data_IF_803302976410
#
_entry.id   IF_803302976410
#
_cell.length_a   1.000
_cell.length_b   1.000
_cell.length_c   1.000
_cell.angle_alpha   90.00
_cell.angle_beta   90.00
_cell.angle_gamma   90.00
#
_symmetry.space_group_name_H-M   'P 1'
#
loop_
_entity.id
_entity.type
_entity.pdbx_description
1 polymer ?
#
# COMPACT_ATOMS: atom_id res chain seq x y z
N UNK A 1 10.19 34.62 -1.36
CA UNK A 1 9.11 34.25 -2.14
C UNK A 1 7.75 35.06 -1.35
N UNK A 2 8.00 35.16 0.05
CA UNK A 2 6.41 35.67 0.54
C UNK A 2 6.44 37.36 0.86
N UNK A 3 7.59 37.97 1.23
CA UNK A 3 8.49 39.37 1.29
C UNK A 3 7.66 40.02 -0.78
N UNK A 4 7.56 39.20 -1.68
CA UNK A 4 6.85 39.29 -2.40
C UNK A 4 5.68 39.30 -3.30
N UNK A 5 5.19 38.36 -2.26
CA UNK A 5 3.65 38.73 -2.04
C UNK A 5 2.59 37.02 -2.17
N UNK A 6 4.20 35.88 -2.87
CA UNK A 6 4.13 34.73 -3.20
C UNK A 6 3.51 34.11 -2.06
N UNK A 7 2.37 33.32 -1.93
CA UNK A 7 1.92 32.65 -0.90
C UNK A 7 2.48 31.42 -0.97
N UNK A 8 3.41 30.68 0.10
CA UNK A 8 3.99 29.86 0.21
C UNK A 8 3.30 28.52 0.91
N UNK A 9 3.13 27.32 0.76
CA UNK A 9 2.77 26.11 1.51
C UNK A 9 4.04 25.34 1.38
N UNK A 10 4.09 24.75 2.33
CA UNK A 10 5.00 23.98 2.86
C UNK A 10 4.73 22.51 3.55
N UNK A 11 4.66 21.49 3.33
CA UNK A 11 4.56 20.12 4.63
C UNK A 11 5.45 20.72 5.95
N UNK A 12 4.61 20.64 7.33
CA UNK A 12 5.37 20.36 8.68
C UNK A 12 6.37 19.19 8.53
N UNK A 13 6.93 18.03 7.87
CA UNK A 13 7.44 17.03 7.96
C UNK A 13 7.09 15.98 8.61
N UNK A 14 7.39 14.47 9.16
CA UNK A 14 7.26 13.36 9.37
C UNK A 14 7.90 13.49 10.91
N UNK A 15 8.63 14.19 11.80
CA UNK A 15 9.68 13.90 12.65
C UNK A 15 8.09 14.10 14.06
N UNK A 16 7.43 13.97 13.87
CA UNK A 16 6.12 13.92 15.03
C UNK A 16 6.62 13.36 16.66
N UNK A 17 5.72 13.41 17.31
CA UNK A 17 5.58 13.55 18.35
C UNK A 17 6.08 14.14 19.54
N UNK A 18 7.28 15.16 18.94
CA UNK A 18 7.99 16.13 19.97
C UNK A 18 7.90 17.40 19.46
N UNK A 19 7.78 18.48 20.79
CA UNK A 19 8.12 20.23 20.58
C UNK A 19 8.91 20.39 19.54
N UNK A 20 8.47 21.30 18.84
CA UNK A 20 10.13 22.08 18.05
C UNK A 20 10.23 21.04 16.59
N UNK A 21 9.45 20.52 15.98
CA UNK A 21 9.15 19.14 14.64
C UNK A 21 9.10 19.87 13.71
N UNK A 22 8.54 21.01 13.66
CA UNK A 22 8.44 21.53 12.36
C UNK A 22 9.94 21.80 11.48
N UNK A 23 10.00 20.94 10.14
CA UNK A 23 11.15 21.66 9.74
C UNK A 23 10.77 22.91 8.63
N UNK A 24 12.25 23.40 7.87
CA UNK A 24 12.20 24.34 7.13
C UNK A 24 12.28 23.77 6.02
N UNK A 25 11.26 24.60 5.02
CA UNK A 25 11.01 26.01 4.85
C UNK A 25 9.64 26.21 5.73
N UNK A 26 8.73 25.18 6.24
CA UNK A 26 8.02 25.34 6.67
C UNK A 26 7.77 26.59 8.44
N UNK A 27 8.63 26.53 8.61
CA UNK A 27 9.08 26.87 10.28
C UNK A 27 9.14 27.98 10.10
N UNK A 28 9.53 28.75 8.58
CA UNK A 28 9.61 30.08 8.35
C UNK A 28 8.34 31.28 8.61
N UNK A 29 8.53 32.33 8.54
CA UNK A 29 7.45 33.14 9.05
C UNK A 29 6.60 33.79 7.70
N UNK A 30 5.47 33.56 7.56
CA UNK A 30 4.92 33.81 6.38
C UNK A 30 4.43 32.72 5.51
N UNK A 31 4.83 31.51 6.10
CA UNK A 31 4.54 30.49 5.54
C UNK A 31 3.33 29.73 6.16
N UNK A 32 2.45 28.96 5.00
CA UNK A 32 1.48 28.06 5.29
C UNK A 32 2.19 26.71 5.79
N UNK A 33 2.01 26.21 7.17
CA UNK A 33 2.77 24.64 7.42
C UNK A 33 1.67 23.97 7.49
N UNK A 34 1.70 22.95 6.77
CA UNK A 34 0.38 21.77 6.76
C UNK A 34 0.85 20.60 7.01
N UNK A 35 0.13 20.42 8.23
CA UNK A 35 0.32 18.83 8.95
C UNK A 35 -0.51 17.83 8.70
N UNK A 36 -0.36 16.76 8.50
CA UNK A 36 -1.11 15.76 8.78
C UNK A 36 -1.78 15.07 9.97
N UNK A 37 -3.13 14.61 9.93
CA UNK A 37 -3.55 14.25 10.99
C UNK A 37 -4.24 12.51 10.66
N UNK A 38 -3.84 11.76 11.59
CA UNK A 38 -4.83 10.54 10.82
C UNK A 38 -6.05 10.73 11.07
N UNK A 39 -7.30 10.11 10.30
CA UNK A 39 -8.77 10.02 10.86
C UNK A 39 -8.53 8.63 11.20
N UNK A 40 -9.31 8.40 12.41
CA UNK A 40 -9.43 7.25 13.34
C UNK A 40 -10.32 6.11 12.72
N UNK A 41 -10.72 6.53 11.37
CA UNK A 41 -11.50 5.31 10.25
C UNK A 41 -10.86 5.34 8.96
N UNK A 42 -10.87 4.36 8.29
CA UNK A 42 -10.59 4.15 7.29
C UNK A 42 -11.52 3.00 6.32
N UNK A 43 -11.94 3.08 5.04
CA UNK A 43 -12.54 2.37 4.17
C UNK A 43 -11.54 0.64 4.24
N UNK A 44 -11.95 -0.24 4.48
CA UNK A 44 -10.28 -1.34 4.59
C UNK A 44 -11.73 -2.52 3.90
N UNK A 45 -11.22 -2.92 2.64
CA UNK A 45 -11.72 -4.20 1.66
C UNK A 45 -11.31 -4.89 1.84
N UNK A 46 -11.94 -5.82 2.44
CA UNK A 46 -12.32 -7.43 2.93
C UNK A 46 -11.38 -7.80 1.80
N UNK A 47 -10.53 -8.54 2.32
CA UNK A 47 -9.06 -9.42 1.77
C UNK A 47 -9.32 -11.15 2.97
N UNK A 48 -10.00 -12.40 2.37
CA UNK A 48 -10.44 -13.51 2.60
C UNK A 48 -9.09 -14.54 2.24
N UNK A 49 -8.47 -15.26 2.85
CA UNK A 49 -7.57 -16.06 1.81
C UNK A 49 -7.52 -17.37 2.97
N UNK A 50 -8.29 -18.66 2.27
CA UNK A 50 -8.19 -19.71 3.01
C UNK A 50 -8.79 -19.48 4.41
N UNK A 51 -8.55 -19.38 5.61
CA UNK A 51 -9.09 -19.21 6.54
C UNK A 51 -8.87 -17.91 7.95
N UNK A 52 -8.02 -17.05 6.81
CA UNK A 52 -7.69 -15.91 7.28
C UNK A 52 -8.38 -14.68 6.35
N UNK A 53 -9.04 -13.82 7.31
CA UNK A 53 -9.62 -12.60 6.81
C UNK A 53 -9.01 -11.38 7.56
N UNK A 54 -8.49 -10.43 6.50
CA UNK A 54 -7.76 -8.96 6.90
C UNK A 54 -8.70 -7.84 5.85
N UNK A 55 -8.13 -7.02 6.80
CA UNK A 55 -8.74 -5.59 6.13
C UNK A 55 -7.59 -4.66 5.25
N UNK A 56 -7.60 -4.68 3.78
CA UNK A 56 -6.50 -3.70 2.89
C UNK A 56 -7.05 -2.59 3.14
N UNK A 57 -6.03 -1.25 2.65
CA UNK A 57 -6.58 -0.25 2.66
C UNK A 57 -6.15 0.12 0.57
N UNK A 58 -7.22 0.25 -0.02
CA UNK A 58 -7.07 0.33 -1.29
C UNK A 58 -5.92 1.46 -1.82
N UNK A 59 -5.58 1.53 -2.80
CA UNK A 59 -4.19 2.57 -3.48
C UNK A 59 -5.09 3.30 -4.36
N UNK A 60 -5.71 4.39 -4.19
CA UNK A 60 -6.20 5.01 -5.32
C UNK A 60 -5.39 5.84 -6.86
N UNK A 61 -4.26 5.33 -6.60
CA UNK A 61 -3.55 5.37 -7.24
C UNK A 61 -3.45 4.17 -8.41
N UNK A 62 -4.19 3.34 -7.96
CA UNK A 62 -3.99 1.73 -8.43
C UNK A 62 -5.52 1.45 -9.43
N UNK A 63 -5.23 0.49 -10.41
CA UNK A 63 -7.02 0.08 -10.71
C UNK A 63 -8.47 -0.03 -9.53
N UNK A 64 -9.39 0.33 -10.27
CA UNK A 64 -10.11 0.91 -9.20
C UNK A 64 -10.95 -0.78 -8.95
N UNK A 65 -11.49 -0.71 -7.11
CA UNK A 65 -11.47 -2.21 -7.13
C UNK A 65 -12.53 -2.78 -7.61
N UNK A 66 -12.42 -4.51 -7.66
CA UNK A 66 -13.39 -5.01 -8.69
C UNK A 66 -13.34 -6.51 -7.67
N UNK A 67 -14.14 -7.20 -7.91
CA UNK A 67 -14.37 -8.93 -7.23
C UNK A 67 -12.99 -9.44 -8.17
N UNK A 68 -12.18 -10.21 -7.37
CA UNK A 68 -11.14 -10.89 -7.67
C UNK A 68 -11.11 -12.13 -6.38
N UNK A 69 -10.61 -13.18 -7.54
CA UNK A 69 -10.48 -15.00 -7.03
C UNK A 69 -9.51 -15.30 -7.24
N UNK A 70 -8.17 -15.36 -6.93
CA UNK A 70 -7.37 -16.36 -7.57
C UNK A 70 -6.22 -17.19 -6.22
N UNK A 71 -5.78 -17.71 -7.21
CA UNK A 71 -4.63 -18.82 -5.66
C UNK A 71 -3.31 -17.25 -5.60
N UNK A 72 -3.74 -17.31 -3.78
CA UNK A 72 -2.70 -16.71 -3.05
C UNK A 72 -1.10 -16.69 -3.23
N UNK A 73 -0.10 -16.18 -3.93
CA UNK A 73 1.08 -16.31 -4.07
C UNK A 73 2.33 -14.82 -3.56
N UNK A 74 3.30 -15.81 -2.49
CA UNK A 74 4.17 -14.64 -2.42
C UNK A 74 5.32 -14.73 -3.18
N UNK A 75 5.77 -13.30 -3.55
CA UNK A 75 6.56 -12.91 -4.41
C UNK A 75 6.91 -14.09 -5.66
N UNK A 76 7.48 -14.62 -5.98
CA UNK A 76 7.41 -15.39 -7.31
C UNK A 76 6.89 -16.80 -7.12
N UNK A 77 7.19 -17.40 -5.83
CA UNK A 77 6.44 -18.11 -5.77
C UNK A 77 7.56 -19.43 -5.41
N UNK A 78 9.26 -19.43 -5.54
CA UNK A 78 9.93 -19.89 -5.47
C UNK A 78 10.96 -19.44 -4.66
N UNK A 79 10.46 -18.10 -3.62
CA UNK A 79 11.55 -17.36 -2.77
C UNK A 79 12.28 -16.43 -3.20
N UNK A 80 11.88 -15.93 -4.32
CA UNK A 80 12.41 -14.89 -5.35
C UNK A 80 11.25 -13.44 -5.27
N UNK A 81 11.99 -12.35 -5.77
CA UNK A 81 11.58 -11.30 -5.89
C UNK A 81 10.09 -10.96 -4.85
N UNK A 82 10.43 -11.11 -3.12
CA UNK A 82 9.83 -10.87 -2.48
C UNK A 82 8.82 -9.61 -2.17
N UNK A 83 9.73 -8.53 -2.83
CA UNK A 83 9.44 -7.06 -2.58
C UNK A 83 8.93 -6.68 -4.27
N UNK A 84 8.36 -7.62 -5.17
CA UNK A 84 7.87 -6.92 -6.86
C UNK A 84 8.91 -5.93 -7.30
N UNK A 85 10.41 -5.47 -6.73
CA UNK A 85 11.07 -4.92 -7.32
C UNK A 85 11.36 -4.75 -8.65
N UNK A 86 11.33 -6.32 -9.20
CA UNK A 86 11.84 -6.32 -10.37
C UNK A 86 10.37 -7.19 -11.31
N UNK A 87 10.67 -7.19 -12.41
CA UNK A 87 9.44 -7.34 -13.53
C UNK A 87 9.39 -8.87 -12.97
N UNK A 88 8.06 -9.46 -13.41
CA UNK A 88 8.18 -11.04 -13.07
C UNK A 88 7.94 -11.49 -14.89
N UNK A 89 7.91 -12.10 -15.08
CA UNK A 89 8.27 -12.75 -16.53
C UNK A 89 6.24 -12.55 -16.69
N UNK A 90 6.26 -12.35 -18.12
CA UNK A 90 5.19 -12.46 -18.65
C UNK A 90 3.95 -13.90 -18.27
N UNK A 91 2.67 -13.40 -18.01
CA UNK A 91 1.36 -14.60 -17.72
C UNK A 91 2.55 -15.61 -16.28
N UNK A 92 3.68 -14.96 -15.37
CA UNK A 92 3.56 -16.12 -14.23
C UNK A 92 2.71 -16.08 -13.06
N UNK A 93 2.44 -14.62 -13.18
CA UNK A 93 0.78 -14.48 -11.80
C UNK A 93 -0.51 -14.52 -12.47
N UNK A 94 -0.40 -14.93 -13.53
CA UNK A 94 -1.95 -15.45 -14.72
C UNK A 94 -3.04 -15.93 -13.08
N UNK A 95 -4.35 -15.37 -12.75
CA UNK A 95 -4.86 -16.22 -12.06
C UNK A 95 -4.50 -16.01 -10.74
N UNK A 96 -3.54 -15.12 -10.37
CA UNK A 96 -3.16 -15.37 -9.29
C UNK A 96 -3.45 -14.03 -8.20
N UNK A 97 -3.81 -14.02 -7.29
CA UNK A 97 -3.38 -12.48 -6.27
C UNK A 97 -1.99 -12.77 -5.78
N UNK A 98 -1.22 -11.54 -5.91
CA UNK A 98 -0.02 -11.46 -5.66
C UNK A 98 0.16 -10.68 -4.05
N UNK A 99 0.91 -11.67 -3.34
CA UNK A 99 1.36 -11.13 -1.81
C UNK A 99 2.89 -10.56 -1.78
N UNK A 100 3.51 -9.43 -1.59
CA UNK A 100 5.19 -8.93 -1.14
C UNK A 100 4.92 -8.20 -0.48
N UNK A 101 6.00 -8.16 0.15
CA UNK A 101 6.54 -6.91 1.21
C UNK A 101 6.85 -5.79 0.48
N UNK A 102 6.34 -4.55 1.40
CA UNK A 102 7.28 -3.48 1.47
C UNK A 102 8.59 -3.36 1.73
N UNK A 103 9.47 -2.81 1.02
CA UNK A 103 10.50 -2.71 0.62
C UNK A 103 11.55 -1.23 -0.11
N UNK A 104 12.53 -1.40 -0.56
CA UNK A 104 13.61 -0.61 -1.08
C UNK A 104 12.86 0.19 -2.11
N UNK A 105 11.84 -0.15 -3.25
CA UNK A 105 10.90 0.59 -4.54
C UNK A 105 9.65 1.17 -4.18
N UNK A 106 9.02 2.36 -4.86
CA UNK A 106 7.90 2.41 -4.55
C UNK A 106 6.77 1.39 -4.28
N UNK A 107 5.64 1.77 -3.78
CA UNK A 107 4.47 0.78 -3.83
C UNK A 107 3.82 0.70 -4.81
N UNK A 108 3.84 1.54 -5.58
CA UNK A 108 3.14 1.34 -6.80
C UNK A 108 3.40 0.87 -8.13
N UNK A 109 5.32 0.88 -8.01
CA UNK A 109 6.06 -0.10 -8.99
C UNK A 109 6.21 -1.85 -8.27
N UNK A 110 5.35 -2.25 -7.10
CA UNK A 110 5.52 -3.37 -6.95
C UNK A 110 3.90 -3.99 -7.55
N UNK A 111 2.58 -2.70 -7.37
CA UNK A 111 1.79 -3.41 -8.35
C UNK A 111 1.80 -3.00 -9.88
N UNK A 112 2.47 -2.14 -10.09
CA UNK A 112 2.91 -2.29 -11.35
C UNK A 112 3.46 -3.33 -11.98
N UNK A 113 4.46 -3.94 -11.32
CA UNK A 113 5.05 -5.21 -12.14
C UNK A 113 4.07 -6.46 -11.82
N UNK A 114 3.49 -6.39 -10.48
CA UNK A 114 2.64 -7.56 -10.56
C UNK A 114 1.30 -7.63 -11.81
N UNK A 115 0.96 -6.51 -12.16
CA UNK A 115 -0.02 -6.19 -13.34
C UNK A 115 0.93 -6.37 -14.19
N UNK A 116 1.88 -6.39 -15.02
CA UNK A 116 2.74 -6.90 -16.05
C UNK A 116 3.04 -8.38 -15.83
N UNK A 117 3.40 -8.72 -14.65
CA UNK A 117 3.22 -10.41 -14.53
C UNK A 117 2.15 -11.29 -14.24
N UNK A 118 0.45 -10.62 -14.98
CA UNK A 118 -0.73 -11.34 -15.20
C UNK A 118 -1.56 -10.84 -13.77
N UNK A 119 -1.04 -10.70 -12.44
CA UNK A 119 -1.73 -10.57 -11.27
C UNK A 119 -2.96 -10.30 -11.46
N UNK A 120 -4.08 -10.78 -10.67
CA UNK A 120 -5.60 -10.38 -10.42
C UNK A 120 -5.22 -8.88 -9.70
N UNK A 121 -4.56 -8.85 -8.62
CA UNK A 121 -4.59 -7.79 -7.59
C UNK A 121 -3.31 -8.31 -6.91
N UNK A 122 -2.63 -7.10 -6.80
CA UNK A 122 -1.66 -7.01 -5.61
C UNK A 122 -1.49 -6.85 -4.12
N UNK A 123 -1.17 -7.30 -3.11
CA UNK A 123 -1.44 -6.94 -1.65
C UNK A 123 -0.12 -6.70 -1.16
N UNK A 124 0.40 -5.22 -0.86
CA UNK A 124 1.61 -5.55 0.02
C UNK A 124 1.84 -5.24 1.44
N UNK A 125 2.21 -6.49 2.02
CA UNK A 125 2.32 -6.06 3.69
C UNK A 125 3.29 -5.13 3.92
N UNK A 126 3.30 -4.25 4.82
CA UNK A 126 4.11 -3.00 5.52
C UNK A 126 5.07 -3.99 6.38
N UNK A 127 6.16 -3.31 6.11
CA UNK A 127 7.32 -3.95 6.99
C UNK A 127 7.75 -3.37 8.17
N UNK A 128 7.14 -2.01 8.29
CA UNK A 128 7.04 -1.38 9.67
C UNK A 128 5.75 -2.28 10.76
N UNK A 129 6.31 -2.30 12.13
CA UNK A 129 5.53 -2.69 13.12
C UNK A 129 4.88 -1.43 13.53
N UNK A 130 3.89 -1.58 13.67
CA UNK A 130 2.38 -1.16 13.61
C UNK A 130 1.62 -1.60 15.20
N UNK A 131 1.00 -0.43 15.72
CA UNK A 131 0.31 -0.54 16.96
C UNK A 131 -0.63 -1.61 16.61
N UNK A 132 -1.28 -2.13 17.57
CA UNK A 132 -2.65 -2.95 17.65
C UNK A 132 -4.11 -1.75 17.58
N UNK A 133 -4.54 -2.08 16.45
CA UNK A 133 -5.51 -1.39 15.20
C UNK A 133 -5.69 -0.28 14.77
N UNK A 134 -3.83 -0.07 14.15
CA UNK A 134 -3.29 0.71 13.24
C UNK A 134 -3.92 0.29 12.25
N UNK A 135 -4.54 1.37 11.27
CA UNK A 135 -4.58 1.13 9.76
C UNK A 135 -3.58 0.79 8.61
N UNK A 136 -3.91 -0.10 8.11
CA UNK A 136 -2.99 0.06 6.54
C UNK A 136 -2.51 1.32 6.54
N UNK A 137 -1.14 1.50 6.01
CA UNK A 137 -0.80 2.89 5.59
C UNK A 137 -0.88 2.79 3.96
N UNK A 138 -1.39 4.20 4.00
CA UNK A 138 -1.80 4.86 1.96
C UNK A 138 -0.21 5.61 1.98
N UNK A 139 0.21 4.93 0.60
CA UNK A 139 1.45 5.93 -0.24
C UNK A 139 1.15 6.29 -1.12
N UNK A 140 2.43 6.86 -1.76
CA UNK A 140 2.24 7.98 -2.62
C UNK A 140 2.35 7.38 -3.97
N UNK A 141 2.26 7.80 -5.33
CA UNK A 141 2.29 7.17 -6.70
C UNK A 141 3.70 7.82 -6.81
N UNK A 142 4.90 6.48 -7.07
CA UNK A 142 6.27 6.54 -7.29
C UNK A 142 6.29 6.21 -8.85
N UNK A 143 5.69 5.90 -9.98
CA UNK A 143 5.71 5.42 -11.23
C UNK A 143 5.23 4.13 -11.27
N UNK A 144 5.16 3.32 -12.46
CA UNK A 144 4.66 2.42 -13.31
C UNK A 144 3.36 2.45 -13.54
N UNK A 145 3.01 1.77 -14.63
CA UNK A 145 1.64 0.78 -14.62
C UNK A 145 0.67 0.11 -14.04
N UNK A 146 0.01 0.66 -12.84
CA UNK A 146 -0.26 -0.24 -12.19
C UNK A 146 -2.11 -0.47 -12.57
N UNK A 147 -2.14 -0.81 -13.58
CA UNK A 147 -3.05 -1.48 -13.98
C UNK A 147 -4.45 -2.27 -13.32
N UNK A 148 -3.39 -3.15 -12.15
CA UNK A 148 -4.79 -3.86 -11.57
C UNK A 148 -4.71 -3.27 -10.49
N UNK A 149 -6.16 -3.46 -9.36
CA UNK A 149 -5.80 -3.00 -7.97
C UNK A 149 -4.73 -3.42 -7.03
N UNK A 150 -4.23 -2.03 -6.50
CA UNK A 150 -3.60 -2.50 -5.35
C UNK A 150 -3.71 -2.65 -3.85
N UNK A 151 -3.34 -3.23 -3.03
CA UNK A 151 -3.92 -2.75 -1.76
C UNK A 151 -2.63 -2.83 -0.65
N UNK A 152 -2.72 -2.28 0.48
CA UNK A 152 -1.72 -2.59 1.71
C UNK A 152 -2.40 -2.86 2.39
N UNK A 153 -1.45 -3.75 3.63
CA UNK A 153 -1.93 -4.23 4.63
C UNK A 153 -1.60 -3.97 5.08
N UNK A 154 -1.18 -4.06 6.80
CA UNK A 154 -0.60 -4.39 8.20
C UNK A 154 0.88 -5.18 8.08
N UNK A 155 1.78 -5.42 9.07
CA UNK A 155 2.79 -6.32 8.89
C UNK A 155 1.97 -7.93 9.38
N UNK A 156 1.26 -7.50 10.66
CA UNK A 156 0.68 -8.33 10.96
C UNK A 156 0.02 -8.90 10.45
N UNK A 157 -1.05 -8.19 9.74
CA UNK A 157 -1.65 -9.40 8.42
C UNK A 157 -0.89 -9.92 7.30
N UNK A 158 -0.40 -9.10 6.62
CA UNK A 158 0.61 -9.45 5.87
C UNK A 158 1.44 -10.81 6.26
N UNK A 159 1.55 -11.01 7.50
CA UNK A 159 2.21 -12.31 8.29
C UNK A 159 0.86 -13.56 7.92
N UNK A 160 -0.27 -13.14 8.59
CA UNK A 160 -1.29 -14.16 8.89
C UNK A 160 -2.00 -14.48 7.23
N UNK A 161 -1.44 -13.75 6.17
CA UNK A 161 -1.70 -13.72 4.51
C UNK A 161 -0.89 -14.84 4.14
N UNK A 162 0.62 -14.80 4.59
CA UNK A 162 1.95 -15.81 4.23
C UNK A 162 1.56 -17.10 4.94
N UNK A 163 0.59 -17.50 5.78
CA UNK A 163 0.34 -18.68 6.52
C UNK A 163 -0.57 -19.48 5.22
N UNK A 164 -1.31 -18.85 4.49
CA UNK A 164 -2.35 -19.24 3.34
C UNK A 164 -1.68 -19.09 1.61
N UNK A 165 -0.89 -19.17 1.83
CA UNK A 165 -0.26 -19.80 0.21
C UNK A 165 -0.90 -20.55 -0.40
N UNK A 166 -0.78 -20.45 -1.66
CA UNK A 166 -1.66 -21.44 -2.61
C UNK A 166 -3.08 -21.85 -2.28
N UNK A 167 -3.85 -21.09 -1.04
CA UNK A 167 -5.16 -20.76 -1.25
C UNK A 167 -5.88 -19.96 -1.83
N UNK A 168 -6.93 -20.05 -2.08
CA UNK A 168 -8.15 -18.91 -3.11
C UNK A 168 -7.96 -17.63 -2.54
N UNK A 169 -7.21 -16.29 -2.40
CA UNK A 169 -7.65 -15.19 -2.05
C UNK A 169 -9.25 -14.77 -2.81
N UNK A 170 -9.91 -14.11 -2.09
CA UNK A 170 -10.59 -13.19 -2.96
C UNK A 170 -11.01 -11.70 -1.85
N UNK A 171 -11.09 -11.02 -2.82
CA UNK A 171 -11.06 -9.80 -2.33
C UNK A 171 -12.56 -9.07 -3.07
N UNK A 172 -13.60 -8.81 -2.28
CA UNK A 172 -14.83 -8.30 -3.20
C UNK A 172 -15.01 -6.78 -1.91
N UNK A 173 -14.96 -6.00 -3.42
CA UNK A 173 -15.46 -4.32 -2.85
C UNK A 173 -16.66 -3.88 -2.41
N UNK A 174 -17.85 -4.80 -2.50
CA UNK A 174 -19.00 -4.93 -1.97
C UNK A 174 -19.17 -5.27 -0.61
N UNK A 175 -18.00 -5.69 0.31
CA UNK A 175 -17.96 -6.01 1.32
C UNK A 175 -16.64 -5.48 2.23
N UNK A 176 -16.67 -4.05 1.42
CA UNK A 176 -15.67 -3.39 2.37
C UNK A 176 -16.55 -2.23 3.40
N UNK A 177 -15.55 -2.15 4.75
CA UNK A 177 -15.98 -1.60 6.25
C UNK A 177 -15.04 -0.33 6.28
N UNK A 178 -16.34 0.60 6.54
CA UNK A 178 -15.60 2.13 7.25
C UNK A 178 -15.26 1.75 8.90
#
# INVERSE_FOLDING_TARGET
>A
AVRLGVTVVASAGNSADKPFVVGSPSSTPGVISVAQTQVPSARLYKIAAGSVTVGGSWQPWSAAPAPVTGALQFGDGAGGNLLACSAYAAGSLAGKVLLVDRGTCAISIKVANGAAGGALAVIVANNAAQAPGDLPPDFSYGGGDASVAGYTVTRADGTLLKTQLGQAATIDPSQASN
#
